data_IF_973755706673
#
_entry.id   IF_973755706673
#
_cell.length_a   1.000
_cell.length_b   1.000
_cell.length_c   1.000
_cell.angle_alpha   90.00
_cell.angle_beta   90.00
_cell.angle_gamma   90.00
#
_symmetry.space_group_name_H-M   'P 1'
#
loop_
_entity.id
_entity.type
_entity.pdbx_description
1 polymer ?
#
# COMPACT_ATOMS: atom_id res chain seq x y z
N UNK A 1 24.11 9.19 15.68
CA UNK A 1 22.63 9.40 15.35
C UNK A 1 22.81 10.41 13.85
N UNK A 2 22.49 9.67 12.86
CA UNK A 2 22.36 10.44 11.64
C UNK A 2 21.19 11.34 11.44
N UNK A 3 21.50 12.72 11.00
CA UNK A 3 20.97 13.68 10.75
C UNK A 3 19.69 14.00 10.01
N UNK A 4 18.52 13.36 10.65
CA UNK A 4 17.31 14.13 9.55
C UNK A 4 17.25 15.44 8.88
N UNK A 5 17.78 15.61 7.39
CA UNK A 5 18.07 16.65 6.54
C UNK A 5 16.49 17.13 6.15
N UNK A 6 15.63 18.23 7.16
CA UNK A 6 14.38 18.67 6.33
C UNK A 6 14.87 19.74 5.42
N UNK A 7 14.86 19.72 3.97
CA UNK A 7 15.13 19.75 2.96
C UNK A 7 13.86 20.75 2.49
N UNK A 8 12.98 21.85 3.03
CA UNK A 8 11.89 22.20 1.75
C UNK A 8 12.60 22.83 0.48
N UNK A 9 12.25 22.24 -0.69
CA UNK A 9 12.17 23.23 -1.88
C UNK A 9 13.41 22.16 -3.04
N UNK A 10 13.28 20.89 -2.78
CA UNK A 10 13.91 20.16 -4.13
C UNK A 10 12.54 19.68 -4.83
N UNK A 11 13.00 19.82 -5.87
CA UNK A 11 12.40 18.80 -7.33
C UNK A 11 12.38 17.60 -7.41
N UNK A 12 11.11 16.93 -7.63
CA UNK A 12 11.28 15.18 -7.42
C UNK A 12 12.48 14.57 -8.33
N UNK A 13 12.78 15.44 -9.80
CA UNK A 13 13.58 15.47 -10.84
C UNK A 13 14.86 15.35 -10.30
N UNK A 14 15.20 15.71 -9.24
CA UNK A 14 16.67 15.55 -8.92
C UNK A 14 16.73 14.56 -8.15
N UNK A 15 16.19 13.26 -8.28
CA UNK A 15 16.80 11.97 -7.36
C UNK A 15 18.28 11.19 -7.72
N UNK A 16 18.77 12.12 -7.14
CA UNK A 16 19.98 11.22 -7.08
C UNK A 16 20.76 11.15 -5.42
N UNK A 17 19.62 11.25 -4.36
CA UNK A 17 19.68 10.93 -3.17
C UNK A 17 19.26 9.51 -2.71
N UNK A 18 20.09 8.83 -2.18
CA UNK A 18 20.12 7.78 -1.80
C UNK A 18 18.44 7.07 -1.17
N UNK A 19 18.29 8.14 -0.16
CA UNK A 19 17.34 7.66 0.29
C UNK A 19 16.36 8.93 1.11
N UNK A 20 15.08 9.15 1.08
CA UNK A 20 14.77 10.03 2.43
C UNK A 20 13.27 9.82 2.32
N UNK A 21 12.69 10.82 3.27
CA UNK A 21 11.65 11.47 3.86
C UNK A 21 10.88 12.77 3.88
N UNK A 22 9.82 13.55 3.31
CA UNK A 22 9.37 14.43 3.19
C UNK A 22 8.24 14.09 3.96
N UNK A 23 7.34 15.28 4.85
CA UNK A 23 6.65 15.74 5.66
C UNK A 23 5.63 16.60 5.05
N UNK A 24 4.84 16.86 5.01
CA UNK A 24 3.72 18.46 4.23
C UNK A 24 2.49 18.02 4.98
N UNK A 25 1.92 18.77 5.65
CA UNK A 25 0.39 19.51 5.66
C UNK A 25 -0.31 19.45 4.62
N UNK A 26 -1.39 18.60 4.63
CA UNK A 26 -2.47 18.95 3.06
C UNK A 26 -3.60 20.04 3.75
N UNK A 27 -4.40 20.68 2.75
CA UNK A 27 -5.41 21.53 3.06
C UNK A 27 -6.60 21.09 4.29
N UNK A 28 -6.76 19.67 3.85
CA UNK A 28 -7.85 18.49 4.37
C UNK A 28 -7.23 18.20 5.81
N UNK A 29 -6.41 18.85 6.31
CA UNK A 29 -5.89 18.10 7.98
C UNK A 29 -5.21 17.11 7.95
N UNK A 30 -5.30 16.28 6.91
CA UNK A 30 -4.36 15.12 6.41
C UNK A 30 -2.69 15.41 6.55
N UNK A 31 -1.69 14.36 6.59
CA UNK A 31 -0.43 14.74 6.42
C UNK A 31 -0.13 13.95 5.29
N UNK A 32 1.05 14.72 4.30
CA UNK A 32 1.48 13.91 2.76
C UNK A 32 2.70 13.59 3.81
N UNK A 33 3.17 12.43 3.63
CA UNK A 33 4.33 11.62 4.22
C UNK A 33 5.03 11.18 2.62
N UNK A 34 5.92 11.73 2.19
CA UNK A 34 7.03 11.48 0.80
C UNK A 34 7.83 10.01 1.16
N UNK A 35 8.50 9.36 0.81
CA UNK A 35 9.28 8.08 0.68
C UNK A 35 10.08 7.59 -0.60
N UNK A 36 11.23 8.06 -0.18
CA UNK A 36 12.57 7.64 -1.35
C UNK A 36 13.62 6.45 -1.03
N UNK A 37 13.61 5.47 -1.43
CA UNK A 37 14.69 4.50 -1.29
C UNK A 37 14.48 3.34 -2.13
N UNK A 38 15.96 2.59 -1.88
CA UNK A 38 15.95 0.91 -2.29
C UNK A 38 15.49 0.23 -1.44
N UNK A 39 14.21 -0.27 -1.69
CA UNK A 39 13.18 -0.91 -0.90
C UNK A 39 13.46 -2.45 -1.30
N UNK A 40 13.57 -3.20 -0.03
CA UNK A 40 13.28 -4.44 -0.25
C UNK A 40 12.05 -5.14 -0.57
N UNK A 41 12.13 -6.29 -1.05
CA UNK A 41 10.39 -6.80 -1.73
C UNK A 41 9.74 -7.22 -0.32
N UNK A 42 8.31 -6.33 -0.05
CA UNK A 42 7.56 -6.81 1.09
C UNK A 42 7.83 -5.15 2.12
N UNK A 43 8.00 -4.29 2.05
CA UNK A 43 8.58 -3.08 2.47
C UNK A 43 7.44 -2.70 2.64
N UNK A 44 6.17 -2.75 1.63
CA UNK A 44 5.16 -1.94 1.50
C UNK A 44 4.14 -2.55 2.64
N UNK A 45 4.18 -3.71 2.86
CA UNK A 45 3.36 -4.50 3.86
C UNK A 45 3.90 -4.24 5.35
N UNK A 46 5.60 -4.60 5.03
CA UNK A 46 6.03 -3.81 6.69
C UNK A 46 5.10 -2.33 6.56
N UNK A 47 5.22 -1.62 6.18
CA UNK A 47 5.52 -0.04 6.34
C UNK A 47 3.49 -0.35 6.87
N UNK A 48 2.71 -1.06 5.95
CA UNK A 48 1.21 -0.50 5.89
C UNK A 48 0.63 -1.52 7.79
N UNK A 49 1.87 -2.19 7.64
CA UNK A 49 0.84 -3.05 8.77
C UNK A 49 1.96 -1.82 10.23
N UNK A 50 2.98 -1.61 10.25
CA UNK A 50 3.42 -0.57 11.28
C UNK A 50 2.67 0.79 11.57
N UNK A 51 1.76 1.06 10.36
CA UNK A 51 1.07 2.32 10.16
C UNK A 51 -0.44 2.27 10.67
N UNK A 52 -1.07 0.69 10.33
CA UNK A 52 -1.61 0.29 11.48
C UNK A 52 -1.73 0.18 13.27
N UNK A 53 -0.27 -0.67 13.29
CA UNK A 53 -0.56 -0.62 14.88
C UNK A 53 0.02 1.03 15.15
N UNK A 54 0.38 2.15 14.18
CA UNK A 54 0.53 3.30 15.29
C UNK A 54 -0.99 4.10 15.04
N UNK A 55 -1.82 3.67 14.89
CA UNK A 55 -3.34 4.11 14.33
C UNK A 55 -3.18 4.63 13.13
N UNK A 56 -2.33 4.89 12.76
CA UNK A 56 -2.18 5.73 11.43
C UNK A 56 -3.56 5.18 9.61
N UNK A 57 -4.08 6.10 9.65
CA UNK A 57 -4.84 5.65 8.88
C UNK A 57 -4.36 6.42 7.37
N UNK A 58 -4.18 5.38 6.30
CA UNK A 58 -3.75 5.65 4.67
C UNK A 58 -5.33 6.00 4.04
N UNK A 59 -5.15 7.44 3.67
CA UNK A 59 -6.39 7.90 2.88
C UNK A 59 -6.31 8.07 1.89
N UNK A 60 -5.02 8.25 1.17
CA UNK A 60 -4.74 8.12 -0.28
C UNK A 60 -3.04 7.87 0.29
N UNK A 61 -2.51 7.41 -1.37
CA UNK A 61 -1.75 6.93 -1.63
C UNK A 61 -1.08 6.32 -3.04
N UNK A 62 -0.08 6.51 -3.19
CA UNK A 62 0.89 6.17 -4.39
C UNK A 62 2.05 5.65 -4.06
N UNK A 63 2.17 4.34 -4.79
CA UNK A 63 3.80 3.87 -4.30
C UNK A 63 4.38 3.14 -5.76
N UNK A 64 5.29 3.80 -6.33
CA UNK A 64 5.83 2.63 -7.77
C UNK A 64 7.03 2.13 -7.22
N UNK A 65 7.42 1.26 -8.16
CA UNK A 65 8.93 0.81 -8.48
C UNK A 65 9.72 1.52 -9.94
N UNK A 66 10.49 2.05 -9.14
CA UNK A 66 11.45 2.49 -10.06
C UNK A 66 12.44 1.75 -10.72
N UNK A 67 13.68 1.92 -11.71
CA UNK A 67 15.09 1.26 -11.69
C UNK A 67 15.40 0.81 -10.85
N UNK A 68 16.40 0.06 -10.81
CA UNK A 68 17.28 -0.56 -9.66
C UNK A 68 16.53 -0.82 -8.52
N UNK A 69 15.46 -1.05 -8.09
CA UNK A 69 14.31 -1.13 -6.77
C UNK A 69 14.65 -0.42 -6.31
N UNK A 70 14.65 1.02 -6.65
CA UNK A 70 14.23 2.82 -6.32
C UNK A 70 12.81 2.28 -6.20
N UNK A 71 11.86 2.81 -5.17
CA UNK A 71 11.00 3.20 -5.03
C UNK A 71 10.63 4.62 -4.53
N UNK A 72 9.35 4.98 -5.19
CA UNK A 72 8.51 6.67 -4.36
C UNK A 72 7.46 6.27 -4.55
N UNK A 73 7.13 6.42 -3.13
CA UNK A 73 5.40 6.77 -2.10
C UNK A 73 5.64 8.04 -1.73
N UNK A 74 4.07 7.97 -1.76
CA UNK A 74 3.36 9.36 -1.17
C UNK A 74 1.94 8.43 -0.69
N UNK A 75 1.80 8.98 1.00
CA UNK A 75 0.76 8.54 1.53
C UNK A 75 0.24 9.99 2.22
N UNK A 76 -1.07 10.31 2.56
CA UNK A 76 -1.65 10.98 3.17
C UNK A 76 -2.18 10.27 3.94
N UNK A 77 -1.89 10.68 5.59
CA UNK A 77 -2.39 9.82 7.01
C UNK A 77 -2.88 10.95 7.83
N UNK A 78 -3.52 10.12 8.71
CA UNK A 78 -4.41 10.36 9.49
C UNK A 78 -4.37 10.14 10.86
N UNK A 79 -4.60 10.50 12.19
CA UNK A 79 -4.62 9.67 12.83
C UNK A 79 -3.61 10.20 14.14
N UNK A 80 -2.20 11.11 13.48
CA UNK A 80 -1.47 11.69 14.35
C UNK A 80 -0.82 13.18 14.02
N UNK A 81 -0.86 13.92 14.81
CA UNK A 81 -0.41 15.14 14.94
C UNK A 81 0.97 15.23 13.85
N UNK A 82 1.21 16.17 13.33
CA UNK A 82 2.48 16.32 12.42
C UNK A 82 3.93 16.78 13.46
N UNK A 83 3.96 16.74 14.57
CA UNK A 83 4.95 16.35 15.25
C UNK A 83 5.18 15.42 16.11
N UNK A 84 3.78 14.00 16.18
CA UNK A 84 4.22 13.01 15.67
C UNK A 84 4.64 12.21 15.32
N UNK A 85 3.95 12.38 13.75
CA UNK A 85 5.12 12.02 12.85
C UNK A 85 6.41 12.57 12.13
N UNK A 86 7.04 13.31 12.96
CA UNK A 86 8.12 13.83 13.24
C UNK A 86 9.31 12.96 13.85
N UNK A 87 8.45 12.37 14.87
CA UNK A 87 9.38 11.62 15.67
C UNK A 87 9.50 10.20 14.75
N UNK A 88 8.92 9.69 13.53
CA UNK A 88 8.29 8.78 12.95
C UNK A 88 9.65 8.10 12.14
N UNK A 89 10.67 7.16 12.51
CA UNK A 89 11.58 6.83 11.23
C UNK A 89 10.73 5.81 10.23
N UNK A 90 9.78 6.31 9.52
CA UNK A 90 9.17 5.99 8.22
C UNK A 90 9.79 4.81 7.74
N UNK A 91 11.39 5.38 7.50
CA UNK A 91 12.17 4.15 6.39
C UNK A 91 12.30 3.11 7.28
N UNK A 92 12.35 3.20 9.02
CA UNK A 92 12.54 1.91 9.23
C UNK A 92 11.40 1.22 9.49
N UNK A 93 10.56 1.57 9.51
CA UNK A 93 8.93 0.90 9.76
C UNK A 93 9.07 0.50 8.36
N UNK A 94 9.43 0.88 7.49
CA UNK A 94 9.54 -0.24 5.54
C UNK A 94 10.29 -0.90 6.03
N UNK A 95 11.39 -0.96 6.51
CA UNK A 95 12.75 -1.77 6.51
C UNK A 95 12.28 -3.00 7.12
N UNK A 96 11.89 -2.69 8.07
CA UNK A 96 11.74 -3.56 9.71
C UNK A 96 10.47 -4.51 8.90
N UNK A 97 10.98 -6.20 9.02
CA UNK A 97 9.59 -6.93 9.01
C UNK A 97 9.18 -7.44 10.47
N UNK A 98 8.11 -6.04 10.57
CA UNK A 98 7.40 -6.29 11.72
C UNK A 98 6.37 -7.76 11.66
N UNK A 99 6.37 -8.00 13.07
CA UNK A 99 5.69 -9.64 13.51
C UNK A 99 4.06 -9.55 12.52
N UNK A 100 3.72 -10.96 12.42
CA UNK A 100 2.35 -11.33 11.51
C UNK A 100 1.28 -10.96 12.13
N UNK A 101 1.47 -10.47 13.52
CA UNK A 101 0.04 -11.00 14.15
C UNK A 101 -0.98 -9.88 14.55
N UNK A 102 -0.97 -8.98 13.41
CA UNK A 102 -2.35 -8.26 13.26
C UNK A 102 -2.96 -8.08 11.87
N UNK A 103 -2.95 -9.41 11.45
CA UNK A 103 -4.13 -9.14 10.22
C UNK A 103 -5.27 -9.23 10.67
N UNK A 104 -6.26 -8.11 10.10
CA UNK A 104 -7.29 -8.18 9.87
C UNK A 104 -8.12 -8.98 9.17
N UNK A 105 -9.35 -9.79 9.09
CA UNK A 105 -9.95 -10.50 7.71
C UNK A 105 -10.34 -9.56 7.03
N UNK A 106 -9.81 -9.88 5.90
CA UNK A 106 -9.85 -9.60 4.37
C UNK A 106 -11.47 -9.37 4.35
N UNK A 107 -12.01 -8.10 4.20
CA UNK A 107 -13.71 -8.40 3.45
C UNK A 107 -14.30 -7.40 2.29
N UNK A 108 -14.37 -7.74 1.06
CA UNK A 108 -14.52 -7.18 0.04
C UNK A 108 -15.90 -6.83 -0.29
N UNK A 109 -16.22 -5.42 -0.42
CA UNK A 109 -17.67 -5.50 -1.50
C UNK A 109 -17.05 -5.71 -2.70
N UNK A 110 -16.50 -5.73 -3.48
CA UNK A 110 -16.15 -6.23 -4.61
C UNK A 110 -14.97 -5.96 -5.15
N UNK A 111 -14.32 -6.50 -6.52
CA UNK A 111 -13.15 -6.97 -7.27
C UNK A 111 -13.08 -6.92 -8.64
N UNK A 112 -12.40 -6.54 -9.15
CA UNK A 112 -11.67 -6.52 -11.16
C UNK A 112 -10.29 -7.26 -10.74
N UNK A 113 -10.27 -8.61 -11.12
CA UNK A 113 -8.71 -9.20 -11.63
C UNK A 113 -8.84 -9.15 -12.46
N UNK A 114 -7.43 -8.49 -13.78
CA UNK A 114 -7.46 -8.45 -15.26
C UNK A 114 -6.20 -8.75 -15.39
N UNK A 115 -5.63 -9.10 -16.66
CA UNK A 115 -4.14 -8.62 -17.20
C UNK A 115 -3.97 -7.34 -17.43
N UNK A 116 -3.13 -6.41 -17.19
CA UNK A 116 -3.11 -5.35 -17.02
C UNK A 116 -2.69 -4.91 -18.67
N UNK A 117 -3.40 -3.99 -19.23
CA UNK A 117 -2.94 -3.20 -20.45
C UNK A 117 -1.91 -2.10 -20.45
N UNK A 118 -1.44 -1.77 -19.05
CA UNK A 118 -1.18 -1.06 -18.61
C UNK A 118 0.63 -1.04 -18.42
N UNK A 119 0.61 -2.15 -17.98
CA UNK A 119 1.74 -2.90 -17.86
C UNK A 119 2.03 -3.97 -18.02
N UNK A 120 3.06 -4.75 -19.36
CA UNK A 120 3.02 -5.85 -19.67
C UNK A 120 3.76 -6.38 -18.40
N UNK A 121 2.40 -7.73 -18.70
CA UNK A 121 2.80 -9.32 -17.75
C UNK A 121 2.24 -9.01 -16.42
N UNK A 122 1.88 -7.86 -15.93
CA UNK A 122 1.32 -7.82 -14.70
C UNK A 122 0.16 -7.89 -14.66
N UNK A 123 -0.47 -8.30 -13.76
CA UNK A 123 -1.94 -8.51 -13.39
C UNK A 123 -2.31 -6.91 -12.46
N UNK A 124 -3.79 -6.44 -13.06
CA UNK A 124 -4.70 -5.71 -12.32
C UNK A 124 -5.43 -5.37 -11.20
N UNK A 125 -5.28 -5.06 -10.23
CA UNK A 125 -6.37 -6.02 -9.24
C UNK A 125 -6.69 -4.41 -8.80
N UNK A 126 -8.15 -4.14 -9.16
CA UNK A 126 -9.05 -3.06 -8.39
C UNK A 126 -9.90 -3.65 -7.54
N UNK A 127 -9.89 -3.12 -5.99
CA UNK A 127 -10.96 -3.90 -5.46
C UNK A 127 -11.74 -2.16 -4.69
N UNK A 128 -13.12 -2.67 -4.24
CA UNK A 128 -13.82 -1.88 -3.32
C UNK A 128 -13.97 -2.53 -1.43
N UNK A 129 -13.86 -1.90 -1.03
CA UNK A 129 -13.99 -2.54 0.49
C UNK A 129 -14.31 -1.23 1.49
N UNK A 130 -15.07 -1.71 2.67
CA UNK A 130 -15.02 -0.90 3.76
C UNK A 130 -13.73 -0.50 3.80
N UNK A 131 -13.51 1.08 4.23
CA UNK A 131 -12.08 1.68 4.79
C UNK A 131 -12.13 1.16 5.99
N UNK A 132 -11.14 0.92 6.33
CA UNK A 132 -10.61 0.74 8.11
C UNK A 132 -9.18 0.67 8.17
N UNK A 133 -8.66 1.13 9.36
CA UNK A 133 -7.06 1.20 9.98
C UNK A 133 -6.76 -0.62 9.98
N UNK A 134 -6.05 -0.46 8.83
CA UNK A 134 -5.12 -2.03 8.29
C UNK A 134 -5.57 -2.84 7.54
N UNK A 135 -6.50 -2.29 6.70
CA UNK A 135 -7.36 -2.97 5.68
C UNK A 135 -5.99 -3.21 4.58
N UNK A 136 -5.36 -1.95 3.91
CA UNK A 136 -4.23 -2.55 3.15
C UNK A 136 -3.41 -3.38 3.58
N UNK A 137 -2.60 -3.56 4.82
CA UNK A 137 -1.95 -4.29 5.48
C UNK A 137 -2.65 -5.58 4.90
N UNK A 138 -4.07 -6.11 5.50
CA UNK A 138 -4.58 -7.33 5.53
C UNK A 138 -4.12 -7.61 3.84
N UNK A 139 -4.54 -6.57 2.89
CA UNK A 139 -4.80 -7.05 1.51
C UNK A 139 -3.18 -7.59 0.79
N UNK A 140 -2.48 -7.04 1.39
CA UNK A 140 -0.99 -7.49 0.56
C UNK A 140 -0.49 -8.75 1.89
N UNK A 141 -0.64 -8.73 3.02
CA UNK A 141 -0.22 -9.77 3.34
C UNK A 141 -1.36 -11.23 2.45
N UNK A 142 -2.35 -10.73 2.19
CA UNK A 142 -3.15 -11.94 1.41
C UNK A 142 -2.55 -12.15 0.15
N UNK A 143 -2.24 -11.28 -0.02
CA UNK A 143 -1.65 -11.05 -1.89
C UNK A 143 -0.41 -11.72 -1.54
N UNK A 144 0.75 -11.60 -0.89
CA UNK A 144 1.87 -12.39 -0.31
C UNK A 144 1.89 -13.94 -0.31
N UNK A 145 0.53 -14.26 0.09
CA UNK A 145 0.41 -15.49 0.39
C UNK A 145 -0.14 -16.47 -0.86
N UNK A 146 0.26 -15.73 -2.03
CA UNK A 146 0.14 -16.09 -3.25
C UNK A 146 1.42 -16.05 -4.10
N UNK A 147 2.42 -15.36 -3.48
CA UNK A 147 3.58 -14.58 -3.95
C UNK A 147 3.43 -13.89 -5.22
N UNK A 148 2.68 -12.58 -4.84
CA UNK A 148 2.38 -11.72 -5.27
C UNK A 148 3.04 -10.74 -4.93
N UNK A 149 3.51 -9.73 -5.58
CA UNK A 149 4.01 -8.75 -4.87
C UNK A 149 3.61 -7.01 -5.93
N UNK A 150 3.13 -5.77 -5.22
CA UNK A 150 2.99 -4.91 -6.19
C UNK A 150 4.33 -3.88 -6.32
N UNK A 151 4.01 -4.15 -8.13
CA UNK A 151 4.78 -2.99 -9.12
C UNK A 151 4.61 -1.29 -8.41
N UNK A 152 2.99 -1.58 -8.54
CA UNK A 152 2.44 0.21 -8.49
C UNK A 152 1.34 -0.23 -7.44
N UNK A 153 1.10 0.69 -6.78
CA UNK A 153 -0.27 0.86 -6.39
C UNK A 153 -0.77 2.52 -6.19
N UNK A 154 -2.01 2.64 -6.27
CA UNK A 154 -2.97 3.54 -5.92
C UNK A 154 -3.77 3.33 -5.02
N UNK A 155 -4.09 3.79 -4.03
CA UNK A 155 -5.01 4.04 -2.83
C UNK A 155 -5.72 5.36 -2.59
N UNK A 156 -7.29 5.02 -2.48
CA UNK A 156 -8.17 6.45 -2.26
C UNK A 156 -9.39 5.43 -1.57
N UNK A 157 -9.36 6.65 -0.56
CA UNK A 157 -10.67 6.30 0.60
C UNK A 157 -11.58 7.80 -0.07
N UNK A 158 -12.97 6.84 -0.28
CA UNK A 158 -13.65 8.17 -0.21
C UNK A 158 -14.54 8.04 0.58
N UNK A 159 -15.65 8.62 1.33
CA UNK A 159 -16.45 8.60 2.12
C UNK A 159 -16.67 6.80 3.03
N UNK A 160 -15.52 6.62 3.39
CA UNK A 160 -15.18 5.62 4.20
C UNK A 160 -15.43 4.13 3.62
N UNK A 161 -15.38 4.33 1.72
CA UNK A 161 -14.93 3.33 1.06
C UNK A 161 -13.78 3.00 0.49
N UNK A 162 -12.78 2.35 0.49
CA UNK A 162 -11.66 2.00 0.28
C UNK A 162 -11.51 1.89 -1.50
N UNK A 163 -10.41 2.55 -2.49
CA UNK A 163 -11.18 2.13 -3.71
C UNK A 163 -9.87 1.99 -4.34
N UNK A 164 -9.06 0.48 -4.29
CA UNK A 164 -7.92 0.19 -3.87
C UNK A 164 -7.16 0.10 -5.55
N UNK A 165 -6.58 0.40 -6.38
CA UNK A 165 -5.92 -0.32 -7.46
C UNK A 165 -4.19 -0.45 -7.23
N UNK A 166 -3.97 -2.38 -7.80
CA UNK A 166 -2.80 -2.77 -7.57
C UNK A 166 -2.29 -3.15 -8.74
N UNK A 167 -0.83 -2.69 -9.66
CA UNK A 167 -0.21 -3.87 -10.43
C UNK A 167 0.62 -5.08 -10.03
N UNK A 168 0.18 -6.31 -10.05
CA UNK A 168 1.00 -7.28 -9.17
C UNK A 168 1.84 -8.20 -10.31
N UNK A 169 3.22 -8.50 -9.92
CA UNK A 169 4.03 -9.23 -10.49
C UNK A 169 4.34 -10.37 -9.47
N UNK A 170 5.02 -11.71 -9.91
CA UNK A 170 5.64 -12.43 -9.28
C UNK A 170 7.14 -12.20 -8.72
N UNK A 171 7.45 -12.89 -8.30
CA UNK A 171 9.13 -12.52 -7.60
C UNK A 171 9.93 -12.33 -8.72
N UNK A 172 11.02 -11.22 -8.79
CA UNK A 172 11.40 -11.07 -9.93
C UNK A 172 10.93 -10.02 -11.03
N UNK A 173 9.40 -9.42 -11.01
CA UNK A 173 8.74 -8.63 -11.65
C UNK A 173 8.13 -9.68 -12.67
N UNK A 174 8.36 -11.23 -12.92
CA UNK A 174 7.58 -11.82 -13.63
C UNK A 174 6.08 -11.73 -13.96
N UNK A 175 5.66 -12.18 -15.30
CA UNK A 175 4.19 -12.16 -15.05
C UNK A 175 3.94 -13.16 -14.46
N UNK A 176 2.41 -13.18 -13.19
CA UNK A 176 1.74 -14.81 -12.88
C UNK A 176 1.23 -15.33 -13.65
N UNK A 177 1.48 -17.20 -13.23
CA UNK A 177 1.24 -17.76 -14.25
C UNK A 177 -0.40 -17.78 -14.28
N UNK A 178 -0.96 -18.36 -14.47
CA UNK A 178 -2.72 -18.51 -15.00
C UNK A 178 -3.21 -19.41 -13.40
N UNK A 179 -2.45 -20.48 -13.30
CA UNK A 179 -2.95 -20.93 -12.19
C UNK A 179 -2.81 -20.17 -10.87
N UNK A 180 -1.37 -18.96 -10.58
CA UNK A 180 -1.80 -18.05 -9.76
C UNK A 180 -2.80 -17.41 -9.46
N UNK A 181 -3.25 -17.12 -10.81
CA UNK A 181 -4.13 -15.93 -11.43
C UNK A 181 -5.67 -16.52 -11.00
N UNK A 182 -5.96 -17.60 -11.36
CA UNK A 182 -7.29 -18.69 -11.39
C UNK A 182 -7.10 -19.19 -9.07
N UNK A 183 -6.30 -19.31 -8.81
CA UNK A 183 -5.89 -19.31 -7.40
C UNK A 183 -6.36 -18.22 -6.21
N UNK A 184 -6.18 -16.56 -7.10
CA UNK A 184 -5.98 -15.58 -6.37
C UNK A 184 -7.47 -15.15 -6.72
N UNK A 185 -8.08 -15.45 -8.01
CA UNK A 185 -9.17 -15.35 -8.32
C UNK A 185 -10.48 -15.87 -7.25
N UNK A 186 -10.21 -17.09 -6.57
CA UNK A 186 -11.55 -18.17 -6.22
C UNK A 186 -10.67 -17.40 -4.77
N UNK A 187 -9.47 -17.10 -4.43
CA UNK A 187 -10.08 -16.44 -2.58
C UNK A 187 -10.24 -15.04 -2.78
N UNK A 188 -10.20 -13.95 -3.06
CA UNK A 188 -11.04 -12.96 -3.44
C UNK A 188 -12.28 -13.15 -3.56
N UNK A 189 -12.90 -14.15 -4.37
CA UNK A 189 -14.46 -14.30 -4.24
C UNK A 189 -14.88 -14.80 -2.90
N UNK A 190 -14.08 -15.85 -1.78
CA UNK A 190 -14.63 -16.08 -0.42
C UNK A 190 -14.71 -14.98 0.27
N UNK A 191 -13.68 -13.64 0.03
CA UNK A 191 -13.30 -12.69 0.65
C UNK A 191 -14.35 -11.51 0.30
N UNK A 192 -15.35 -11.63 -0.98
CA UNK A 192 -16.34 -11.09 -1.17
C UNK A 192 -17.75 -11.19 -0.35
N UNK A 193 -18.17 -10.11 0.19
CA UNK A 193 -19.56 -10.14 0.95
C UNK A 193 -20.38 -10.59 0.12
N UNK A 194 -21.37 -11.81 0.15
CA UNK A 194 -22.41 -12.10 -0.41
C UNK A 194 -23.51 -11.30 -0.33
N UNK A 195 -24.13 -10.23 -0.78
CA UNK A 195 -24.77 -9.19 -1.34
C UNK A 195 -26.38 -9.63 -0.99
N UNK A 196 -26.31 -11.08 -1.11
CA UNK A 196 -27.34 -11.21 -1.11
C UNK A 196 -27.99 -12.37 -0.20
N UNK A 197 -27.35 -12.13 1.46
CA UNK A 197 -27.96 -12.58 2.73
C UNK A 197 -28.30 -11.18 3.38
N UNK A 198 -28.47 -10.17 2.71
CA UNK A 198 -29.59 -9.48 3.90
C UNK A 198 -30.88 -9.75 3.96
N UNK A 199 -31.89 -9.80 4.70
CA UNK A 199 -33.34 -10.15 4.69
C UNK A 199 -33.76 -8.64 4.25
N UNK A 200 -35.09 -8.72 3.40
CA UNK A 200 -35.48 -7.58 2.92
C UNK A 200 -35.78 -6.35 4.20
N UNK A 201 -36.04 -5.30 4.45
CA UNK A 201 -36.53 -4.79 5.35
C UNK A 201 -37.46 -4.80 5.72
#
# INVERSE_FOLDING_TARGET
>A
MPSVVVNAGADPSQANEASGVRITRTVDGAHRVELWDTMRVGWLSNFTRAAARLGLDIVRGKARRGAERHWSATFELRGASYDELEQIDFLALARDPSDASSVVSLELEGFELTRSSERVGALSLRIQARDRVGFLASLLAHLAGFVLFPEEIRIDTFQNEARDALWLSSVGGQSPPPEIESALRASLTACTRDRLSMPPP
#
